data_IF_692896899420
#
_entry.id   IF_692896899420
#
_cell.length_a   1.000
_cell.length_b   1.000
_cell.length_c   1.000
_cell.angle_alpha   90.00
_cell.angle_beta   90.00
_cell.angle_gamma   90.00
#
_symmetry.space_group_name_H-M   'P 1'
#
loop_
_entity.id
_entity.type
_entity.pdbx_description
1 polymer ?
#
# COMPACT_ATOMS: atom_id res chain seq x y z
N UNK A 1 17.61 -10.96 -17.67
CA UNK A 1 16.71 -12.10 -18.00
C UNK A 1 15.68 -11.82 -16.59
N UNK A 2 16.00 -11.93 -15.39
CA UNK A 2 15.36 -12.51 -14.03
C UNK A 2 15.03 -11.18 -13.48
N UNK A 3 15.42 -9.96 -13.46
CA UNK A 3 15.33 -8.38 -12.95
C UNK A 3 14.15 -8.05 -13.73
N UNK A 4 13.90 -8.38 -15.24
CA UNK A 4 13.28 -7.80 -16.10
C UNK A 4 11.78 -8.56 -16.02
N UNK A 5 11.66 -9.59 -15.82
CA UNK A 5 10.79 -10.21 -15.17
C UNK A 5 10.09 -9.76 -13.86
N UNK A 6 11.05 -9.55 -12.72
CA UNK A 6 11.04 -9.16 -11.66
C UNK A 6 10.14 -8.09 -11.63
N UNK A 7 10.66 -7.03 -12.81
CA UNK A 7 10.18 -5.70 -12.93
C UNK A 7 8.79 -5.44 -13.33
N UNK A 8 8.64 -6.31 -14.15
CA UNK A 8 7.44 -6.52 -15.29
C UNK A 8 6.30 -7.32 -14.44
N UNK A 9 6.06 -7.93 -13.69
CA UNK A 9 5.36 -8.19 -12.46
C UNK A 9 5.14 -7.20 -11.34
N UNK A 10 6.06 -6.95 -11.29
CA UNK A 10 6.23 -5.85 -10.09
C UNK A 10 5.06 -4.47 -10.43
N UNK A 11 5.38 -3.92 -11.44
CA UNK A 11 4.19 -3.23 -12.27
C UNK A 11 3.00 -3.77 -12.45
N UNK A 12 2.61 -4.92 -13.23
CA UNK A 12 1.70 -5.35 -12.60
C UNK A 12 0.81 -5.55 -11.96
N UNK A 13 1.64 -6.06 -10.58
CA UNK A 13 1.03 -6.00 -9.37
C UNK A 13 0.47 -4.70 -8.93
N UNK A 14 1.34 -3.60 -9.08
CA UNK A 14 1.27 -2.36 -8.75
C UNK A 14 0.12 -1.64 -9.43
N UNK A 15 -0.09 -1.62 -10.59
CA UNK A 15 -1.38 -1.60 -11.42
C UNK A 15 -2.33 -2.34 -11.04
N UNK A 16 -2.71 -3.18 -10.63
CA UNK A 16 -3.96 -4.10 -10.59
C UNK A 16 -4.33 -3.53 -8.69
N UNK A 17 -3.04 -2.98 -8.40
CA UNK A 17 -3.62 -2.60 -6.60
C UNK A 17 -3.60 -1.24 -6.49
N UNK A 18 -3.01 -0.56 -7.04
CA UNK A 18 -2.86 1.02 -6.75
C UNK A 18 -3.88 1.82 -8.05
N UNK A 19 -4.35 0.79 -9.16
CA UNK A 19 -5.41 1.54 -10.10
C UNK A 19 -4.25 2.22 -11.39
N UNK A 20 -5.43 2.80 -12.01
CA UNK A 20 -4.57 3.39 -13.43
C UNK A 20 -3.82 4.79 -13.08
N UNK A 21 -3.99 5.50 -11.75
CA UNK A 21 -3.38 6.32 -10.97
C UNK A 21 -2.44 6.41 -10.25
N UNK A 22 -2.12 5.06 -10.15
CA UNK A 22 -1.16 4.64 -8.93
C UNK A 22 0.20 5.20 -9.49
N UNK A 23 0.59 5.39 -10.44
CA UNK A 23 1.86 5.67 -10.29
C UNK A 23 2.15 7.07 -10.68
N UNK A 24 1.62 8.01 -11.04
CA UNK A 24 0.84 9.76 -10.97
C UNK A 24 1.35 9.94 -8.96
N UNK A 25 0.20 8.78 -8.44
CA UNK A 25 -0.19 8.92 -7.35
C UNK A 25 1.14 8.88 -6.50
N UNK A 26 2.13 7.91 -6.39
CA UNK A 26 3.38 7.73 -6.57
C UNK A 26 4.43 8.40 -6.30
N UNK A 27 4.34 9.35 -7.82
CA UNK A 27 5.28 10.47 -7.67
C UNK A 27 4.91 11.36 -7.42
N UNK A 28 3.76 12.04 -7.52
CA UNK A 28 3.02 12.82 -6.40
C UNK A 28 3.85 12.59 -4.74
N UNK A 29 3.50 11.50 -4.05
CA UNK A 29 4.40 11.09 -2.85
C UNK A 29 5.31 11.31 -2.51
N UNK A 30 5.88 10.73 -3.18
CA UNK A 30 7.85 10.53 -3.49
C UNK A 30 8.46 11.26 -3.72
N UNK A 31 8.56 12.26 -4.49
CA UNK A 31 8.92 12.75 -5.13
C UNK A 31 8.19 14.92 -5.34
N UNK A 32 7.82 14.55 -4.40
CA UNK A 32 7.14 16.09 -3.90
C UNK A 32 8.58 16.78 -3.28
N UNK A 33 8.99 18.22 -3.46
CA UNK A 33 10.02 18.26 -2.66
C UNK A 33 9.77 18.56 -1.11
N UNK A 34 10.62 19.29 0.00
CA UNK A 34 10.33 19.47 1.29
C UNK A 34 10.62 18.54 2.20
N UNK A 35 11.32 19.25 3.33
CA UNK A 35 11.64 17.99 4.75
C UNK A 35 10.87 17.11 4.81
N UNK A 36 11.47 15.70 5.05
CA UNK A 36 10.55 14.25 5.41
C UNK A 36 10.40 14.29 6.53
N UNK A 37 9.47 13.71 7.52
CA UNK A 37 9.70 13.48 9.00
C UNK A 37 10.47 12.31 9.14
N UNK A 38 10.76 11.63 7.84
CA UNK A 38 11.71 10.02 7.86
C UNK A 38 12.50 10.69 6.66
N UNK A 39 13.84 10.57 6.85
CA UNK A 39 15.01 11.02 5.94
C UNK A 39 15.10 9.45 4.97
N UNK A 40 15.66 9.46 4.20
CA UNK A 40 16.25 8.16 3.48
C UNK A 40 16.69 6.82 4.24
N UNK A 41 17.75 7.34 5.06
CA UNK A 41 18.22 6.27 6.02
C UNK A 41 17.94 5.84 7.31
N UNK A 42 16.38 6.21 7.47
CA UNK A 42 15.54 5.94 8.48
C UNK A 42 14.68 4.65 8.19
N UNK A 43 14.65 3.94 9.27
CA UNK A 43 14.61 1.95 9.03
C UNK A 43 13.08 2.02 8.56
N UNK A 44 12.52 2.99 8.56
CA UNK A 44 10.95 2.71 8.53
C UNK A 44 10.63 2.75 7.30
N UNK A 45 11.57 3.85 5.85
CA UNK A 45 11.78 3.80 4.70
C UNK A 45 12.32 2.73 4.13
N UNK A 46 12.93 1.36 4.84
CA UNK A 46 13.30 0.21 4.18
C UNK A 46 12.06 -0.83 4.68
N UNK A 47 11.59 -0.83 5.48
CA UNK A 47 10.83 -1.83 6.02
C UNK A 47 9.49 -1.74 5.47
N UNK A 48 8.93 -0.38 5.25
CA UNK A 48 7.85 0.59 4.31
C UNK A 48 7.87 -0.12 2.71
N UNK A 49 9.22 0.48 2.50
CA UNK A 49 9.79 -0.01 0.30
C UNK A 49 9.81 -1.42 0.40
N UNK A 50 9.59 -2.56 1.44
CA UNK A 50 9.68 -3.70 1.18
C UNK A 50 8.47 -4.55 0.94
N UNK A 51 8.19 -5.52 0.14
CA UNK A 51 6.90 -6.11 -0.69
C UNK A 51 6.37 -6.69 0.28
N UNK A 52 6.92 -7.29 1.51
CA UNK A 52 6.16 -7.91 2.82
C UNK A 52 5.22 -7.29 3.30
N UNK A 53 5.69 -5.79 3.35
CA UNK A 53 4.57 -4.58 3.73
C UNK A 53 3.15 -5.06 2.95
N UNK A 54 2.67 -4.84 1.99
CA UNK A 54 1.92 -5.55 1.54
C UNK A 54 1.51 -6.46 1.85
N UNK A 55 1.49 -7.81 2.17
CA UNK A 55 1.29 -9.72 2.34
C UNK A 55 0.78 -8.74 3.63
N UNK A 56 1.78 -8.71 4.55
CA UNK A 56 1.77 -7.88 6.16
C UNK A 56 0.50 -6.94 6.55
N UNK A 57 -0.01 -6.03 5.56
CA UNK A 57 -0.85 -5.41 5.55
C UNK A 57 -2.35 -6.44 5.33
N UNK A 58 -2.26 -7.33 3.85
CA UNK A 58 -3.40 -7.43 3.93
C UNK A 58 -3.48 -9.03 5.32
N UNK A 59 -2.85 -9.69 5.81
CA UNK A 59 -2.67 -10.10 6.98
C UNK A 59 -3.31 -9.81 8.35
N UNK A 60 -3.06 -8.39 8.33
CA UNK A 60 -3.04 -7.73 9.67
C UNK A 60 -4.91 -7.03 9.34
N UNK A 61 -5.30 -6.93 7.98
CA UNK A 61 -7.05 -6.07 7.95
C UNK A 61 -7.86 -7.72 7.94
N UNK A 62 -6.99 -9.05 7.64
CA UNK A 62 -7.81 -10.62 7.85
C UNK A 62 -8.03 -10.70 9.23
N UNK A 63 -7.05 -10.25 9.94
CA UNK A 63 -7.06 -10.47 11.73
C UNK A 63 -7.30 -9.31 12.50
N UNK A 64 -7.54 -7.70 11.85
CA UNK A 64 -8.60 -6.89 12.56
C UNK A 64 -10.44 -7.58 11.94
N UNK A 65 -9.99 -7.74 11.08
CA UNK A 65 -11.58 -8.24 10.63
C UNK A 65 -12.33 -9.71 11.56
N UNK A 66 -11.54 -10.70 12.21
CA UNK A 66 -12.20 -11.34 13.15
C UNK A 66 -12.83 -10.21 14.57
N UNK A 67 -11.94 -9.05 14.59
CA UNK A 67 -12.82 -8.63 15.92
C UNK A 67 -14.01 -7.24 15.14
N UNK A 68 -14.88 -7.89 16.58
CA UNK A 68 -16.47 -7.71 15.90
C UNK A 68 -16.87 -5.91 15.88
N UNK A 69 -16.74 -5.37 17.17
CA UNK A 69 -16.75 -3.62 17.11
C UNK A 69 -15.77 -2.69 16.24
N UNK A 70 -14.61 -3.52 15.41
CA UNK A 70 -13.68 -2.55 14.72
C UNK A 70 -14.58 -3.21 13.07
N UNK A 71 -15.00 -4.31 12.95
CA UNK A 71 -15.75 -4.68 11.89
C UNK A 71 -17.58 -3.83 11.84
N UNK A 72 -18.00 -3.61 13.06
CA UNK A 72 -19.05 -2.45 13.22
C UNK A 72 -18.72 -1.21 12.73
N UNK A 73 -17.52 -0.66 13.59
CA UNK A 73 -17.30 0.14 12.80
C UNK A 73 -17.02 0.67 11.21
N UNK A 74 -16.45 -0.24 10.58
CA UNK A 74 -16.76 -0.47 9.58
C UNK A 74 -17.42 -0.16 8.30
N UNK A 75 -18.51 -1.32 9.19
CA UNK A 75 -20.11 -1.49 8.57
C UNK A 75 -20.80 0.06 8.64
N UNK A 76 -20.41 0.83 9.70
CA UNK A 76 -21.01 2.08 9.93
C UNK A 76 -20.47 3.27 9.46
N UNK A 77 -18.97 3.12 8.86
CA UNK A 77 -18.58 4.73 8.64
C UNK A 77 -17.60 4.67 7.51
N UNK A 78 -17.27 3.25 6.67
CA UNK A 78 -16.61 3.06 5.95
C UNK A 78 -16.50 3.25 4.33
N UNK A 79 -17.95 3.52 3.81
CA UNK A 79 -18.30 3.25 2.77
C UNK A 79 -18.02 2.71 1.75
N UNK A 80 -17.51 1.45 2.46
CA UNK A 80 -17.03 0.55 1.34
C UNK A 80 -17.79 -0.87 0.01
N UNK A 81 -19.42 -0.32 0.30
CA UNK A 81 -20.63 -1.03 0.00
C UNK A 81 -20.51 0.00 -1.56
N UNK A 82 -19.90 1.47 -1.73
CA UNK A 82 -20.17 2.09 -2.96
C UNK A 82 -18.50 2.58 -3.51
N UNK A 83 -17.61 1.71 -3.20
CA UNK A 83 -16.39 1.74 -3.93
C UNK A 83 -16.37 0.86 -4.78
N UNK A 84 -15.89 1.00 -5.93
CA UNK A 84 -16.39 0.58 -7.43
C UNK A 84 -15.31 -1.29 -7.13
#
# INVERSE_FOLDING_TARGET
MLTVVREQLGQALFRRVAGPDGPAARARIHDTPGPRWFGPDRPIRTVHGDASMFIGGLSALLLQSLHPLAMAAVAGHSGYRGDP
#
